data_IF_139356117146
#
_entry.id   IF_139356117146
#
_cell.length_a   1.000
_cell.length_b   1.000
_cell.length_c   1.000
_cell.angle_alpha   90.00
_cell.angle_beta   90.00
_cell.angle_gamma   90.00
#
_symmetry.space_group_name_H-M   'P 1'
#
loop_
_entity.id
_entity.type
_entity.pdbx_description
1 polymer ?
#
# COMPACT_ATOMS: atom_id res chain seq x y z
N UNK A 1 4.19 12.94 15.82
CA UNK A 1 4.70 11.38 15.01
C UNK A 1 4.06 10.12 16.02
N UNK A 2 3.08 9.45 16.02
CA UNK A 2 3.35 7.97 16.94
C UNK A 2 2.63 6.85 16.12
N UNK A 3 3.76 5.70 16.82
CA UNK A 3 3.38 4.29 16.36
C UNK A 3 2.80 3.59 17.02
N UNK A 4 1.76 3.08 16.51
CA UNK A 4 0.61 1.88 17.01
C UNK A 4 0.62 0.93 16.66
N UNK A 5 0.94 -0.20 17.82
CA UNK A 5 1.12 -1.28 17.33
C UNK A 5 -0.22 -2.04 17.51
N UNK A 6 -0.57 -2.79 16.33
CA UNK A 6 -2.08 -3.14 16.42
C UNK A 6 -1.88 -4.52 16.88
N UNK A 7 -2.56 -5.27 17.85
CA UNK A 7 -2.58 -6.28 18.90
C UNK A 7 -4.13 -6.87 19.08
N UNK A 8 -4.92 -7.42 18.25
CA UNK A 8 -4.62 -8.63 16.99
C UNK A 8 -4.14 -7.97 15.71
N UNK A 9 -3.18 -8.37 14.57
CA UNK A 9 -2.59 -7.82 13.41
C UNK A 9 -4.17 -8.07 12.63
N UNK A 10 -3.95 -7.31 12.02
CA UNK A 10 -5.40 -7.28 11.16
C UNK A 10 -5.07 -7.71 9.70
N UNK A 11 -5.70 -8.30 9.24
CA UNK A 11 -6.32 -8.44 7.71
C UNK A 11 -6.36 -7.81 7.01
N UNK A 12 -5.62 -7.59 6.17
CA UNK A 12 -5.64 -6.04 5.07
C UNK A 12 -5.41 -6.51 3.41
N UNK A 13 -5.62 -5.89 2.87
CA UNK A 13 -4.89 -5.77 1.42
C UNK A 13 -4.45 -4.32 0.87
N UNK A 14 -3.10 -4.77 0.36
CA UNK A 14 -2.27 -3.64 0.21
C UNK A 14 -2.39 -3.92 -1.64
N UNK A 15 -3.28 -2.42 -1.94
CA UNK A 15 -3.14 -2.88 -3.16
C UNK A 15 -2.05 -2.96 -4.25
N UNK A 16 -1.52 -3.56 -5.52
CA UNK A 16 -0.87 -3.83 -6.61
C UNK A 16 0.48 -4.67 -5.49
N UNK A 17 0.02 -5.22 -4.14
CA UNK A 17 1.22 -5.97 -3.59
C UNK A 17 0.22 -7.58 -3.10
N UNK A 18 -0.92 -7.35 -2.49
CA UNK A 18 -1.89 -8.59 -2.32
C UNK A 18 -1.86 -8.47 -0.62
N UNK A 19 -2.97 -9.65 -0.57
CA UNK A 19 -3.67 -10.02 0.81
C UNK A 19 -2.10 -9.62 1.59
N UNK A 20 -2.46 -9.62 3.22
CA UNK A 20 -1.49 -9.54 4.16
C UNK A 20 -2.04 -9.05 5.86
N UNK A 21 -0.97 -8.74 6.74
CA UNK A 21 -1.48 -8.94 7.82
C UNK A 21 -1.14 -7.61 8.18
N UNK A 22 -1.56 -6.28 8.78
CA UNK A 22 -0.88 -4.89 9.03
C UNK A 22 -0.90 -5.33 10.51
N UNK A 23 0.31 -5.02 11.11
CA UNK A 23 0.70 -5.43 12.76
C UNK A 23 1.19 -4.21 12.99
N UNK A 24 0.94 -2.79 12.19
CA UNK A 24 1.13 -1.54 12.89
C UNK A 24 0.84 -0.35 12.59
N UNK A 25 0.29 0.77 12.72
CA UNK A 25 0.02 2.13 11.99
C UNK A 25 1.20 3.08 12.45
N UNK A 26 1.41 4.12 11.69
CA UNK A 26 1.97 5.10 11.82
C UNK A 26 1.73 6.74 11.74
N UNK A 27 1.42 7.44 12.36
CA UNK A 27 0.27 8.59 12.18
C UNK A 27 2.17 9.80 12.12
N UNK A 28 1.96 10.47 11.55
CA UNK A 28 2.78 10.97 11.01
C UNK A 28 2.03 12.95 11.26
N UNK A 29 0.93 13.02 11.42
CA UNK A 29 -0.15 14.01 11.60
C UNK A 29 -0.89 14.54 10.46
N UNK A 30 -1.60 15.85 11.09
CA UNK A 30 -2.84 16.61 9.85
C UNK A 30 -2.73 16.47 8.41
N UNK A 31 -1.21 16.41 7.79
CA UNK A 31 -1.26 16.49 6.44
C UNK A 31 -0.43 15.25 5.72
N UNK A 32 -1.00 14.05 6.59
CA UNK A 32 -0.27 12.56 6.19
C UNK A 32 -1.09 11.86 6.29
N UNK A 33 -0.93 10.90 5.60
CA UNK A 33 -1.78 9.65 5.53
C UNK A 33 -1.45 8.71 6.37
N UNK A 34 -2.39 7.82 7.32
CA UNK A 34 -1.97 7.14 7.96
C UNK A 34 -0.92 5.95 7.49
N UNK A 35 -0.14 5.89 7.66
CA UNK A 35 0.67 4.72 6.75
C UNK A 35 0.52 3.47 7.78
N UNK A 36 0.27 2.24 7.00
CA UNK A 36 -0.10 0.94 7.36
C UNK A 36 1.43 0.41 7.14
N UNK A 37 1.45 -0.59 8.60
CA UNK A 37 2.59 -1.49 8.72
C UNK A 37 2.37 -3.14 8.06
N UNK A 38 2.18 -3.76 6.89
CA UNK A 38 1.54 -4.89 6.60
C UNK A 38 2.68 -6.20 6.48
N UNK A 39 2.63 -7.00 6.56
CA UNK A 39 3.46 -7.94 6.01
C UNK A 39 2.67 -8.46 4.77
N UNK A 40 3.55 -9.24 3.88
CA UNK A 40 2.11 -9.34 2.78
C UNK A 40 3.12 -11.13 3.07
N UNK A 41 1.36 -11.59 2.73
CA UNK A 41 1.42 -13.22 2.52
C UNK A 41 2.00 -14.22 1.70
N UNK A 42 1.79 -13.84 0.71
CA UNK A 42 3.21 -14.62 -0.41
C UNK A 42 4.62 -14.04 -0.32
N UNK A 43 4.77 -12.85 -0.36
CA UNK A 43 6.29 -12.55 -0.49
C UNK A 43 7.00 -12.83 0.96
N UNK A 44 6.34 -12.48 1.95
CA UNK A 44 6.88 -12.06 3.21
C UNK A 44 7.36 -10.96 3.46
N UNK A 45 7.58 -10.14 2.34
CA UNK A 45 7.59 -8.72 2.29
C UNK A 45 6.83 -8.19 3.84
N UNK A 46 7.91 -6.99 4.63
CA UNK A 46 7.12 -5.82 5.23
C UNK A 46 7.01 -4.41 4.12
N UNK A 47 5.65 -3.93 4.02
CA UNK A 47 5.67 -3.22 3.30
C UNK A 47 4.76 -1.54 4.47
N UNK A 48 4.79 -0.34 3.59
CA UNK A 48 4.23 0.52 4.10
C UNK A 48 3.51 1.40 3.61
N UNK A 49 1.98 0.92 3.63
CA UNK A 49 1.40 1.83 2.46
C UNK A 49 0.07 2.64 3.30
N UNK A 50 0.00 3.49 2.29
CA UNK A 50 -0.62 4.92 3.03
C UNK A 50 -2.48 4.59 3.28
N UNK A 51 -2.97 5.33 3.44
CA UNK A 51 -4.21 4.36 3.71
C UNK A 51 -4.73 4.36 2.32
N UNK A 52 -5.41 5.03 1.76
CA UNK A 52 -5.94 5.03 0.60
C UNK A 52 -5.59 3.92 -0.63
N UNK A 53 -4.35 3.15 -0.61
CA UNK A 53 -3.85 2.09 -0.82
C UNK A 53 -4.09 0.56 -0.04
N UNK A 54 -5.02 1.00 1.28
CA UNK A 54 -5.03 -0.43 2.08
C UNK A 54 -6.75 -0.45 2.05
N UNK A 55 -7.01 -1.85 2.12
CA UNK A 55 -8.27 -2.40 2.06
C UNK A 55 -8.05 -3.58 3.07
N UNK A 56 -9.85 -3.56 3.77
CA UNK A 56 -9.77 -4.65 4.64
C UNK A 56 -10.17 -5.67 3.65
N UNK A 57 -9.76 -7.37 3.67
CA UNK A 57 -10.16 -8.27 3.11
C UNK A 57 -11.52 -8.62 3.51
N UNK A 58 -11.77 -9.31 2.26
CA UNK A 58 -13.04 -9.88 2.29
C UNK A 58 -13.73 -10.50 3.69
N UNK A 59 -15.11 -10.43 4.09
CA UNK A 59 -15.34 -11.56 5.46
C UNK A 59 -16.96 -11.69 4.97
N UNK A 60 -17.48 -12.72 4.75
CA UNK A 60 -18.42 -13.49 4.35
C UNK A 60 -19.38 -13.50 6.13
N UNK A 61 -19.21 -13.92 7.19
CA UNK A 61 -19.64 -13.90 8.20
C UNK A 61 -20.41 -12.02 8.49
N UNK A 62 -19.11 -11.33 8.33
CA UNK A 62 -19.74 -9.83 8.33
C UNK A 62 -19.97 -9.07 7.40
N UNK A 63 -20.23 -9.94 6.10
CA UNK A 63 -20.96 -9.25 5.20
C UNK A 63 -20.61 -8.51 4.32
N UNK A 64 -18.87 -8.64 4.44
CA UNK A 64 -17.93 -7.66 3.81
C UNK A 64 -18.20 -8.30 2.38
N UNK A 65 -18.12 -7.65 1.15
CA UNK A 65 -17.46 -8.19 -0.40
C UNK A 65 -16.57 -7.81 -0.52
N UNK A 66 -15.73 -8.66 -0.91
CA UNK A 66 -14.47 -7.79 -1.69
C UNK A 66 -14.76 -6.57 -2.32
N UNK A 67 -13.64 -6.00 -2.08
CA UNK A 67 -13.57 -3.98 -2.71
C UNK A 67 -13.40 -4.14 -4.28
N UNK A 68 -14.35 -3.88 -5.06
CA UNK A 68 -13.68 -3.46 -6.77
C UNK A 68 -12.93 -2.97 -6.79
N UNK A 69 -11.79 -2.31 -6.06
CA UNK A 69 -10.72 -1.56 -6.38
C UNK A 69 -9.25 -2.98 -6.11
N UNK A 70 -9.86 -4.25 -5.76
CA UNK A 70 -8.90 -4.88 -5.52
C UNK A 70 -8.68 -6.35 -7.34
N UNK A 71 -9.94 -5.40 -7.65
CA UNK A 71 -10.15 -6.33 -9.14
C UNK A 71 -8.90 -5.68 -10.65
N UNK A 72 -8.53 -4.31 -10.33
CA UNK A 72 -7.67 -3.79 -11.18
C UNK A 72 -6.54 -3.88 -10.69
N UNK A 73 -5.81 -5.74 -11.33
CA UNK A 73 -5.09 -5.99 -11.56
C UNK A 73 -3.73 -4.76 -12.34
N UNK A 74 -3.01 -3.93 -11.96
CA UNK A 74 -2.31 -2.88 -12.22
C UNK A 74 -1.04 -3.14 -11.72
N UNK A 75 -0.20 -3.19 -11.86
CA UNK A 75 1.47 -3.22 -11.39
C UNK A 75 1.78 -1.86 -10.71
N UNK A 76 1.82 -1.66 -10.04
CA UNK A 76 2.10 0.09 -9.43
C UNK A 76 3.61 0.17 -8.25
N UNK A 77 4.47 -0.14 -9.25
CA UNK A 77 5.94 -0.20 -8.70
C UNK A 77 6.17 1.05 -7.98
N UNK A 78 6.58 0.70 -6.77
CA UNK A 78 7.13 1.61 -5.18
C UNK A 78 8.42 1.60 -5.15
N UNK A 79 8.82 1.08 -6.19
CA UNK A 79 10.61 1.68 -6.17
C UNK A 79 10.60 3.36 -6.51
N UNK A 80 11.20 3.97 -6.23
CA UNK A 80 11.40 5.33 -6.82
C UNK A 80 11.64 5.42 -8.23
N UNK A 81 11.03 5.38 -8.82
CA UNK A 81 11.73 5.27 -10.16
C UNK A 81 12.12 7.31 -10.50
N UNK A 82 13.08 7.51 -10.41
CA UNK A 82 13.87 9.05 -10.93
C UNK A 82 13.66 8.84 -12.19
N UNK A 83 12.50 9.44 -12.66
CA UNK A 83 12.47 9.70 -14.21
C UNK A 83 13.66 10.51 -14.65
N UNK A 84 14.20 9.46 -15.63
CA UNK A 84 15.38 9.84 -16.38
C UNK A 84 15.01 10.93 -17.22
N UNK A 85 15.23 12.40 -16.48
CA UNK A 85 15.43 13.62 -17.43
C UNK A 85 15.65 13.03 -18.68
N UNK A 86 14.82 12.66 -19.85
CA UNK A 86 15.08 13.23 -21.47
C UNK A 86 15.71 14.57 -22.07
N UNK A 87 17.07 14.27 -21.28
CA UNK A 87 18.12 15.24 -22.17
C UNK A 87 17.61 15.16 -24.14
N UNK A 88 16.55 16.68 -24.39
CA UNK A 88 16.12 17.01 -25.72
C UNK A 88 17.67 17.23 -26.57
N UNK A 89 18.30 16.78 -26.85
CA UNK A 89 20.34 17.09 -27.86
C UNK A 89 19.08 18.05 -28.93
N UNK A 90 18.90 19.12 -29.27
CA UNK A 90 18.18 20.01 -30.16
C UNK A 90 19.57 20.09 -31.32
N UNK A 91 19.60 19.29 -31.75
CA UNK A 91 20.57 19.69 -33.40
C UNK A 91 20.77 20.60 -33.60
N UNK A 92 21.54 21.79 -34.25
CA UNK A 92 21.93 22.74 -34.73
C UNK A 92 21.57 22.46 -35.83
N UNK A 93 20.85 23.06 -36.74
CA UNK A 93 20.51 23.49 -38.20
C UNK A 93 21.61 24.93 -38.65
#
# INVERSE_FOLDING_TARGET
>A
MSFQQLDPPLPVHVLDKGPGYAFAVIDYGQEHNLIWVTAINDTGEIWCAPNPRVRLQPNWTMRRQKSPALNAGGQGDCAIVAEPLQAAIVKPN
#
